data_IF_237668833378
#
_entry.id   IF_237668833378
#
_cell.length_a   1.000
_cell.length_b   1.000
_cell.length_c   1.000
_cell.angle_alpha   90.00
_cell.angle_beta   90.00
_cell.angle_gamma   90.00
#
_symmetry.space_group_name_H-M   'P 1'
#
loop_
_entity.id
_entity.type
_entity.pdbx_description
1 polymer ?
#
# COMPACT_ATOMS: atom_id res chain seq x y z
N UNK A 1 6.04 -29.60 -11.08
CA UNK A 1 5.34 -29.32 -12.15
C UNK A 1 5.35 -30.39 -13.40
N UNK A 2 4.35 -30.67 -13.81
CA UNK A 2 4.95 -32.01 -15.05
C UNK A 2 5.09 -30.77 -16.65
N UNK A 3 5.76 -31.42 -16.70
CA UNK A 3 5.73 -31.05 -18.41
C UNK A 3 4.47 -30.58 -19.41
N UNK A 4 3.98 -29.37 -19.64
CA UNK A 4 2.99 -29.18 -20.40
C UNK A 4 1.95 -28.14 -19.32
N UNK A 5 1.64 -28.64 -18.00
CA UNK A 5 1.19 -28.27 -16.88
C UNK A 5 1.31 -26.74 -16.71
N UNK A 6 0.31 -25.78 -16.50
CA UNK A 6 0.08 -24.47 -15.65
C UNK A 6 -0.03 -24.82 -14.58
N UNK A 7 0.81 -24.34 -13.80
CA UNK A 7 1.50 -23.91 -12.36
C UNK A 7 0.91 -22.64 -11.62
N UNK A 8 0.08 -22.25 -10.58
CA UNK A 8 -0.21 -21.14 -9.69
C UNK A 8 0.74 -21.12 -8.71
N UNK A 9 1.22 -20.37 -8.09
CA UNK A 9 1.59 -19.87 -7.18
C UNK A 9 1.90 -18.44 -6.24
N UNK A 10 0.66 -18.89 -5.53
CA UNK A 10 0.30 -17.05 -4.58
C UNK A 10 0.87 -17.43 -3.23
N UNK A 11 1.05 -15.97 -3.21
CA UNK A 11 1.37 -15.74 -1.44
C UNK A 11 1.15 -14.09 -1.59
N UNK A 12 0.00 -13.67 -0.99
CA UNK A 12 -0.85 -12.76 -0.65
C UNK A 12 -0.79 -12.25 1.76
N UNK A 13 -0.44 -11.19 1.55
CA UNK A 13 -1.59 -10.80 3.05
C UNK A 13 -2.71 -10.24 2.42
N UNK A 14 -3.70 -10.37 3.23
CA UNK A 14 -4.95 -8.73 2.63
C UNK A 14 -5.04 -8.16 4.06
N UNK A 15 -5.02 -6.58 3.55
CA UNK A 15 -4.72 -5.73 4.46
C UNK A 15 -6.16 -5.19 4.51
N UNK A 16 -6.95 -5.34 5.91
CA UNK A 16 -8.11 -4.42 6.02
C UNK A 16 -7.87 -2.78 5.82
N UNK A 17 -8.61 -1.85 5.33
CA UNK A 17 -8.51 -0.62 5.42
C UNK A 17 -10.28 -0.21 5.78
N UNK A 18 -10.53 0.77 5.99
CA UNK A 18 -11.58 1.81 6.19
C UNK A 18 -11.74 2.62 5.14
N UNK A 19 -12.68 2.49 3.95
CA UNK A 19 -12.41 3.53 2.85
C UNK A 19 -13.84 4.01 2.44
N UNK A 20 -14.85 3.80 3.18
CA UNK A 20 -16.09 4.36 3.47
C UNK A 20 -16.95 4.26 4.50
N UNK A 21 -17.65 5.35 5.42
CA UNK A 21 -18.23 5.39 5.94
C UNK A 21 -19.65 6.03 5.88
N UNK A 22 -21.11 4.90 6.24
CA UNK A 22 -22.48 4.91 5.92
C UNK A 22 -22.82 5.82 7.05
N UNK A 23 -23.23 6.77 7.54
CA UNK A 23 -24.34 7.67 8.22
C UNK A 23 -25.26 6.43 8.42
N UNK A 24 -25.76 6.12 9.70
CA UNK A 24 -26.78 5.55 10.09
C UNK A 24 -27.69 6.59 11.35
N UNK A 25 -28.95 6.95 10.74
CA UNK A 25 -29.57 7.89 11.47
C UNK A 25 -30.47 7.39 12.06
N UNK A 26 -30.78 7.36 13.44
CA UNK A 26 -32.23 6.87 14.24
C UNK A 26 -32.75 7.84 15.23
N UNK A 27 -33.63 8.07 15.70
CA UNK A 27 -34.59 8.75 16.13
C UNK A 27 -33.56 9.92 17.92
N UNK A 28 -32.22 9.90 17.68
CA UNK A 28 -31.89 10.29 18.65
C UNK A 28 -30.72 10.17 18.49
N UNK A 29 -30.08 9.73 17.46
CA UNK A 29 -28.41 9.46 16.91
C UNK A 29 -28.20 9.34 16.08
N UNK A 30 -27.05 9.66 15.80
CA UNK A 30 -26.49 9.35 14.44
C UNK A 30 -24.90 8.71 14.33
N UNK A 31 -25.04 7.52 14.05
CA UNK A 31 -23.93 6.55 14.04
C UNK A 31 -23.33 6.32 12.90
N UNK A 32 -22.23 6.42 13.12
CA UNK A 32 -20.96 5.77 12.04
C UNK A 32 -21.04 4.36 11.05
N UNK A 33 -21.08 4.00 10.47
CA UNK A 33 -21.24 2.40 10.06
C UNK A 33 -20.13 2.60 9.12
N UNK A 34 -18.59 1.81 9.10
CA UNK A 34 -17.86 1.92 8.85
C UNK A 34 -17.24 0.66 7.69
N UNK A 35 -17.20 0.98 6.07
CA UNK A 35 -16.95 -0.21 5.45
C UNK A 35 -15.78 -0.40 5.10
N UNK A 36 -15.32 -1.69 5.40
CA UNK A 36 -13.92 -2.28 4.76
C UNK A 36 -13.70 -2.95 3.83
N UNK A 37 -12.45 -2.27 3.10
CA UNK A 37 -11.74 -3.10 2.14
C UNK A 37 -10.82 -3.79 2.22
N UNK A 38 -11.26 -4.87 1.89
CA UNK A 38 -9.28 -5.87 1.69
C UNK A 38 -8.68 -5.82 0.30
N UNK A 39 -7.85 -5.28 0.67
CA UNK A 39 -6.78 -5.82 -0.53
C UNK A 39 -5.92 -6.20 -0.30
N UNK A 40 -5.58 -7.30 -1.47
CA UNK A 40 -4.42 -8.05 -1.75
C UNK A 40 -3.21 -7.22 -1.60
N UNK A 41 -2.05 -7.71 -0.60
CA UNK A 41 -0.53 -7.32 -1.07
C UNK A 41 0.21 -8.36 -0.87
N UNK A 42 1.35 -8.52 -2.00
CA UNK A 42 2.04 -9.69 -2.23
C UNK A 42 2.12 -10.02 -3.75
N UNK A 43 2.41 -11.56 -4.01
CA UNK A 43 2.57 -11.98 -5.36
C UNK A 43 1.54 -13.07 -6.08
N UNK A 44 2.01 -13.15 -7.03
CA UNK A 44 1.06 -14.28 -8.18
C UNK A 44 1.52 -14.85 -8.86
N UNK A 45 2.17 -15.97 -9.55
CA UNK A 45 2.83 -16.30 -10.17
C UNK A 45 2.21 -17.24 -11.07
N UNK A 46 2.00 -17.20 -12.16
CA UNK A 46 1.30 -18.44 -13.13
C UNK A 46 2.63 -18.42 -14.35
N UNK A 47 2.30 -19.84 -14.33
CA UNK A 47 3.69 -20.48 -14.96
C UNK A 47 3.21 -21.76 -15.82
N UNK A 48 3.72 -22.02 -16.91
CA UNK A 48 3.60 -23.28 -17.95
C UNK A 48 5.20 -23.51 -18.39
N UNK A 49 5.38 -24.67 -17.95
CA UNK A 49 6.94 -24.84 -18.61
C UNK A 49 6.62 -25.79 -19.88
N UNK A 50 7.31 -25.84 -21.00
CA UNK A 50 7.39 -27.16 -22.00
C UNK A 50 8.75 -27.61 -22.18
N UNK A 51 9.55 -28.65 -22.03
CA UNK A 51 10.56 -29.06 -22.19
C UNK A 51 10.33 -29.54 -23.56
N UNK A 52 11.77 -29.12 -24.90
CA UNK A 52 11.91 -29.65 -25.74
C UNK A 52 12.40 -31.24 -25.97
N UNK A 53 12.22 -31.84 -26.67
CA UNK A 53 12.27 -33.24 -27.25
C UNK A 53 13.96 -33.58 -26.72
N UNK A 54 14.65 -32.60 -27.06
CA UNK A 54 16.21 -32.95 -26.51
C UNK A 54 16.66 -32.64 -25.43
N UNK A 55 15.58 -32.22 -24.54
CA UNK A 55 15.89 -31.96 -22.99
C UNK A 55 16.79 -30.98 -22.82
N UNK A 56 17.25 -30.32 -23.68
CA UNK A 56 18.43 -29.13 -23.63
C UNK A 56 17.96 -27.93 -23.18
N UNK A 57 16.40 -27.43 -23.90
CA UNK A 57 15.84 -26.63 -23.26
C UNK A 57 14.19 -26.25 -22.69
N UNK A 58 13.98 -25.27 -21.86
CA UNK A 58 13.05 -25.15 -21.17
C UNK A 58 12.28 -24.42 -21.85
N UNK A 59 10.85 -24.01 -22.63
CA UNK A 59 10.12 -22.83 -22.87
C UNK A 59 9.47 -22.79 -21.77
N UNK A 60 9.37 -21.79 -21.17
CA UNK A 60 8.50 -21.13 -19.88
C UNK A 60 7.68 -20.09 -20.62
N UNK A 61 6.12 -19.90 -19.75
CA UNK A 61 5.28 -18.53 -19.97
C UNK A 61 4.94 -18.84 -18.69
N UNK A 62 5.10 -17.41 -18.41
CA UNK A 62 5.66 -16.51 -17.17
C UNK A 62 4.67 -15.41 -17.26
N UNK A 63 3.88 -15.48 -16.18
CA UNK A 63 3.19 -14.13 -15.87
C UNK A 63 3.16 -14.10 -14.40
N UNK A 64 3.90 -13.37 -13.69
CA UNK A 64 4.02 -12.78 -12.49
C UNK A 64 3.43 -11.71 -12.41
N UNK A 65 3.05 -11.81 -11.05
CA UNK A 65 1.84 -10.29 -10.82
C UNK A 65 2.56 -9.77 -9.40
N UNK A 66 2.87 -8.61 -8.68
CA UNK A 66 3.25 -8.22 -7.89
C UNK A 66 2.33 -6.85 -7.61
N UNK A 67 1.34 -6.90 -6.18
CA UNK A 67 0.64 -5.91 -5.73
C UNK A 67 1.51 -5.61 -4.27
N UNK A 68 1.32 -4.26 -4.21
CA UNK A 68 2.07 -3.64 -2.96
C UNK A 68 1.44 -2.22 -2.52
N UNK A 69 1.24 -2.29 -1.57
CA UNK A 69 1.03 -0.95 -0.93
C UNK A 69 1.47 -0.30 -0.56
N UNK A 70 1.68 0.73 -1.15
CA UNK A 70 2.67 1.62 -1.22
C UNK A 70 2.53 3.15 -0.16
N UNK A 71 1.61 3.51 -0.01
CA UNK A 71 1.55 4.59 0.95
C UNK A 71 -0.12 4.38 1.27
N UNK A 72 -0.50 4.82 2.52
CA UNK A 72 -2.00 5.31 3.12
C UNK A 72 -2.39 6.92 3.39
N UNK A 73 -3.28 7.23 2.71
CA UNK A 73 -3.36 8.52 3.41
C UNK A 73 -4.69 8.64 4.40
N UNK A 74 -4.51 9.04 5.43
CA UNK A 74 -6.09 8.93 6.39
C UNK A 74 -6.66 10.39 5.75
N UNK A 75 -7.50 10.73 5.82
CA UNK A 75 -8.33 11.74 5.81
C UNK A 75 -9.58 11.92 6.80
N UNK A 76 -9.00 12.28 7.86
CA UNK A 76 -10.38 13.06 9.00
C UNK A 76 -11.37 13.88 8.75
N UNK A 77 -12.67 13.41 9.04
CA UNK A 77 -13.69 14.13 8.97
C UNK A 77 -14.34 14.44 10.36
N UNK A 78 -14.18 15.66 10.62
CA UNK A 78 -14.59 16.60 12.06
C UNK A 78 -15.87 16.99 12.61
N UNK A 79 -16.61 15.89 12.73
CA UNK A 79 -17.91 16.06 12.99
C UNK A 79 -17.85 16.87 14.13
N UNK A 80 -18.80 18.03 13.95
CA UNK A 80 -18.67 18.86 15.30
C UNK A 80 -20.25 18.34 15.55
N UNK A 81 -20.90 17.44 16.83
CA UNK A 81 -21.55 17.54 17.22
C UNK A 81 -21.29 18.69 18.43
N UNK A 82 -22.60 19.75 18.65
CA UNK A 82 -22.71 20.40 19.44
C UNK A 82 -24.09 19.72 20.28
N UNK A 83 -23.17 18.89 21.59
CA UNK A 83 -24.53 18.52 22.25
C UNK A 83 -24.70 20.38 23.14
N UNK A 84 -25.68 20.82 22.89
CA UNK A 84 -26.37 21.71 23.45
C UNK A 84 -27.09 20.98 25.02
N UNK A 85 -26.74 20.68 25.70
CA UNK A 85 -27.03 20.50 26.73
C UNK A 85 -27.96 21.39 28.00
N UNK A 86 -28.58 22.22 27.54
CA UNK A 86 -29.51 22.97 27.86
C UNK A 86 -30.45 22.62 28.95
N UNK A 87 -29.52 22.47 29.92
CA UNK A 87 -29.89 22.41 31.59
C UNK A 87 -30.57 23.88 32.02
N UNK A 88 -31.62 23.59 31.24
CA UNK A 88 -33.30 24.55 31.65
C UNK A 88 -34.24 24.49 32.81
N UNK A 89 -33.07 24.12 34.10
CA UNK A 89 -33.71 24.08 35.37
C UNK A 89 -34.07 25.44 35.47
N UNK A 90 -35.34 26.03 35.57
CA UNK A 90 -35.72 26.95 35.84
C UNK A 90 -35.56 27.26 38.19
N UNK A 91 -34.84 26.40 38.24
CA UNK A 91 -34.71 26.23 40.07
C UNK A 91 -32.95 26.87 39.85
N UNK A 92 -32.05 27.02 38.49
CA UNK A 92 -30.60 27.14 38.65
C UNK A 92 -31.04 28.86 38.48
N UNK A 93 -32.00 29.29 38.02
CA UNK A 93 -31.75 30.65 37.93
C UNK A 93 -32.48 31.19 38.99
N UNK A 94 -33.24 30.63 39.95
CA UNK A 94 -33.87 30.63 41.43
C UNK A 94 -32.78 30.53 42.22
N UNK A 95 -31.88 30.16 42.14
CA UNK A 95 -30.46 30.16 42.89
C UNK A 95 -29.43 31.15 42.98
N UNK A 96 -29.44 31.54 41.33
CA UNK A 96 -28.08 32.66 41.03
C UNK A 96 -28.56 33.85 41.56
N UNK A 97 -30.06 34.13 41.79
CA UNK A 97 -30.17 35.33 42.94
C UNK A 97 -30.07 35.61 44.10
N UNK A 98 -29.59 34.02 45.00
CA UNK A 98 -29.73 33.69 46.24
C UNK A 98 -28.27 33.79 46.60
N UNK A 99 -27.10 33.47 45.77
CA UNK A 99 -25.96 33.58 46.30
C UNK A 99 -24.59 33.67 45.38
N UNK A 100 -25.11 34.47 44.89
CA UNK A 100 -24.17 35.76 44.01
C UNK A 100 -23.52 35.10 42.55
N UNK A 101 -22.70 35.40 41.86
CA UNK A 101 -22.38 34.82 40.83
C UNK A 101 -20.78 34.44 40.95
N UNK A 102 -21.49 32.97 40.82
CA UNK A 102 -20.53 31.86 41.03
C UNK A 102 -19.89 31.62 39.53
N UNK A 103 -18.56 31.84 39.59
CA UNK A 103 -17.53 32.12 38.38
C UNK A 103 -17.14 29.93 37.93
N UNK A 104 -18.53 29.49 37.35
CA UNK A 104 -18.74 28.33 37.27
C UNK A 104 -19.09 28.42 35.73
N UNK A 105 -17.83 28.58 34.65
CA UNK A 105 -17.84 28.27 33.71
C UNK A 105 -17.93 26.90 33.11
N UNK A 106 -19.17 26.98 32.36
CA UNK A 106 -19.61 25.69 32.37
C UNK A 106 -18.80 25.96 31.04
N UNK A 107 -18.02 24.74 30.92
CA UNK A 107 -16.43 24.39 30.06
C UNK A 107 -17.68 23.36 28.84
N UNK A 108 -17.53 24.32 28.09
CA UNK A 108 -19.00 23.76 26.68
C UNK A 108 -17.36 22.18 26.29
N UNK A 109 -18.02 21.36 26.58
CA UNK A 109 -17.01 19.78 26.32
C UNK A 109 -18.01 20.07 25.09
N UNK A 110 -17.12 20.23 24.15
CA UNK A 110 -17.27 20.12 22.24
C UNK A 110 -16.39 18.75 22.12
N UNK A 111 -16.97 17.35 22.10
CA UNK A 111 -16.60 16.10 21.81
C UNK A 111 -16.41 16.39 20.34
N UNK A 112 -15.63 16.62 19.58
CA UNK A 112 -15.12 16.43 18.32
C UNK A 112 -14.92 14.28 17.88
N UNK A 113 -15.98 14.00 17.50
CA UNK A 113 -15.61 12.74 17.03
C UNK A 113 -15.27 12.23 15.87
N UNK A 114 -14.51 12.78 15.59
CA UNK A 114 -13.71 12.66 13.83
C UNK A 114 -13.79 11.35 13.55
N UNK A 115 -13.85 11.14 12.45
CA UNK A 115 -14.21 9.59 11.43
C UNK A 115 -12.85 9.86 10.65
N UNK A 116 -12.00 8.69 10.85
CA UNK A 116 -11.07 8.53 9.78
C UNK A 116 -11.06 7.51 9.07
N UNK A 117 -11.21 7.80 7.61
CA UNK A 117 -10.93 7.08 6.08
C UNK A 117 -9.40 7.02 5.54
N UNK A 118 -9.62 5.50 5.21
CA UNK A 118 -7.92 5.30 4.65
C UNK A 118 -7.90 5.22 3.41
N UNK A 119 -6.93 5.77 2.96
CA UNK A 119 -7.35 6.32 1.54
C UNK A 119 -5.68 5.38 0.80
N UNK A 120 -5.46 3.94 1.04
CA UNK A 120 -4.39 3.28 0.22
C UNK A 120 -4.34 3.29 -1.00
N UNK A 121 -2.54 4.21 -1.52
CA UNK A 121 -2.36 3.92 -3.06
C UNK A 121 -1.64 2.16 -2.75
N UNK A 122 -2.08 2.12 -4.05
CA UNK A 122 -1.39 0.34 -4.60
C UNK A 122 -0.63 0.44 -5.65
N UNK A 123 0.46 -0.13 -6.12
CA UNK A 123 1.37 -0.28 -6.70
C UNK A 123 1.43 -1.94 -7.33
N UNK A 124 1.32 -1.67 -8.88
CA UNK A 124 1.16 -3.16 -9.19
C UNK A 124 1.83 -3.33 -10.43
N UNK A 125 2.85 -4.30 -10.61
CA UNK A 125 3.57 -4.57 -11.48
C UNK A 125 3.03 -5.79 -11.68
N UNK A 126 3.21 -6.02 -13.26
CA UNK A 126 2.27 -6.89 -13.99
C UNK A 126 3.66 -7.25 -15.19
N UNK A 127 3.69 -9.00 -15.57
CA UNK A 127 4.94 -8.80 -17.02
C UNK A 127 4.34 -10.55 -17.37
N UNK A 128 4.21 -10.42 -18.57
CA UNK A 128 3.56 -11.71 -19.33
C UNK A 128 4.64 -11.55 -20.34
N UNK A 129 5.08 -12.80 -20.46
CA UNK A 129 6.29 -13.08 -20.92
C UNK A 129 6.53 -15.16 -21.68
N UNK A 130 7.05 -14.87 -22.33
CA UNK A 130 7.54 -16.86 -23.25
C UNK A 130 8.86 -16.40 -23.40
N UNK A 131 9.50 -17.34 -23.00
CA UNK A 131 10.99 -17.62 -22.92
C UNK A 131 11.22 -18.66 -23.07
N UNK A 132 12.53 -19.04 -23.93
CA UNK A 132 13.22 -20.22 -24.35
C UNK A 132 14.48 -20.01 -23.56
N UNK A 133 14.75 -21.31 -22.12
CA UNK A 133 15.97 -21.21 -21.42
C UNK A 133 16.68 -22.81 -20.98
N UNK A 134 17.77 -22.49 -21.79
CA UNK A 134 18.74 -24.06 -21.36
C UNK A 134 18.41 -24.53 -20.17
N UNK A 135 18.77 -25.73 -20.07
CA UNK A 135 18.43 -26.00 -18.45
C UNK A 135 19.73 -25.91 -17.44
N UNK A 136 19.16 -25.58 -16.64
CA UNK A 136 20.26 -24.93 -14.97
C UNK A 136 20.54 -23.04 -15.85
N UNK A 137 20.08 -23.04 -16.72
CA UNK A 137 20.55 -21.73 -17.25
C UNK A 137 19.75 -20.73 -16.73
N UNK A 138 20.31 -19.08 -16.86
CA UNK A 138 19.41 -18.30 -16.39
C UNK A 138 19.13 -16.85 -17.44
N UNK A 139 18.24 -16.13 -17.29
CA UNK A 139 17.67 -15.52 -18.28
C UNK A 139 16.68 -14.34 -18.07
N UNK A 140 17.25 -13.36 -18.02
CA UNK A 140 16.21 -11.82 -17.38
C UNK A 140 14.93 -11.39 -18.48
N UNK A 141 13.64 -11.88 -17.96
CA UNK A 141 12.68 -11.68 -18.24
C UNK A 141 12.00 -10.14 -18.62
N UNK A 142 12.99 -9.16 -17.93
CA UNK A 142 12.46 -7.88 -17.83
C UNK A 142 12.88 -7.11 -16.76
N UNK A 143 12.78 -5.74 -16.57
CA UNK A 143 13.08 -4.89 -15.59
C UNK A 143 12.50 -3.59 -15.92
N UNK A 144 12.18 -3.04 -14.60
CA UNK A 144 11.32 -1.61 -14.51
C UNK A 144 12.38 -0.55 -14.06
N UNK A 145 12.29 0.45 -14.27
CA UNK A 145 13.42 1.63 -13.59
C UNK A 145 12.55 2.93 -13.43
N UNK A 146 11.85 3.03 -12.22
CA UNK A 146 11.39 4.48 -11.81
C UNK A 146 12.30 5.74 -10.99
N UNK A 147 12.56 6.26 -11.97
CA UNK A 147 13.02 7.21 -11.15
C UNK A 147 12.95 8.99 -10.46
N UNK A 148 12.85 9.08 -9.54
CA UNK A 148 12.03 10.22 -8.68
C UNK A 148 12.84 11.28 -8.17
N UNK A 149 12.90 12.29 -8.68
CA UNK A 149 13.41 13.52 -8.68
C UNK A 149 12.63 14.59 -7.67
N UNK A 150 13.05 14.79 -6.74
CA UNK A 150 12.32 15.94 -5.21
C UNK A 150 13.83 17.04 -5.61
N UNK A 151 13.26 18.22 -6.04
CA UNK A 151 13.94 19.60 -6.00
C UNK A 151 13.44 20.55 -4.86
N UNK A 152 13.96 20.54 -3.62
CA UNK A 152 13.75 21.67 -2.87
C UNK A 152 14.39 22.92 -2.64
N UNK A 153 13.62 23.85 -2.87
CA UNK A 153 14.34 25.41 -3.05
C UNK A 153 14.08 26.19 -1.91
N UNK A 154 14.60 26.59 -1.31
CA UNK A 154 14.43 27.46 0.27
C UNK A 154 15.39 29.10 -0.52
N UNK A 155 14.48 30.08 -0.06
CA UNK A 155 15.18 31.33 -0.44
C UNK A 155 14.66 32.34 0.03
N UNK A 156 15.66 33.41 0.32
CA UNK A 156 14.90 34.74 0.54
C UNK A 156 14.38 35.59 -0.26
N UNK A 157 12.65 36.45 -0.34
CA UNK A 157 12.46 36.13 -1.42
C UNK A 157 12.82 37.70 -2.07
N UNK A 158 12.29 38.30 -3.31
CA UNK A 158 13.60 39.42 -4.05
C UNK A 158 14.88 38.93 -3.94
N UNK A 159 15.17 38.86 -2.79
CA UNK A 159 17.02 38.24 -3.21
C UNK A 159 17.15 36.97 -3.60
N UNK A 160 16.70 35.98 -3.46
CA UNK A 160 16.85 34.59 -4.63
C UNK A 160 16.59 35.09 -5.84
N UNK A 161 16.29 36.21 -6.62
CA UNK A 161 16.14 36.42 -8.06
C UNK A 161 17.07 37.06 -8.60
N UNK A 162 17.82 37.87 -7.64
CA UNK A 162 18.78 38.83 -8.34
C UNK A 162 20.14 37.90 -9.19
N UNK A 163 20.05 37.65 -10.58
CA UNK A 163 21.47 37.72 -11.02
C UNK A 163 22.87 38.35 -10.24
N UNK A 164 23.42 37.09 -10.11
CA UNK A 164 24.82 36.83 -9.76
C UNK A 164 25.30 36.55 -7.90
N UNK A 165 23.57 37.41 -7.67
CA UNK A 165 23.88 37.40 -5.98
C UNK A 165 22.90 36.17 -5.37
N UNK A 166 21.93 35.74 -5.99
CA UNK A 166 20.99 34.38 -5.81
C UNK A 166 21.70 33.28 -5.51
N UNK A 167 22.90 32.76 -5.24
CA UNK A 167 23.89 31.94 -5.09
C UNK A 167 24.23 31.69 -3.38
N UNK A 168 24.15 33.20 -3.30
CA UNK A 168 24.34 33.89 -1.45
C UNK A 168 23.20 33.70 -0.47
N UNK A 169 21.83 33.60 -1.40
CA UNK A 169 20.46 33.35 -0.49
C UNK A 169 19.78 32.13 -1.04
N UNK A 170 20.25 31.48 -1.60
CA UNK A 170 19.21 30.52 -2.22
C UNK A 170 20.06 29.19 -1.72
N UNK A 171 19.42 28.27 -1.16
CA UNK A 171 19.85 26.84 -0.67
C UNK A 171 18.78 25.72 -1.55
N UNK A 172 19.45 25.20 -2.30
CA UNK A 172 19.00 23.86 -3.42
C UNK A 172 19.01 22.53 -3.27
N UNK A 173 18.14 21.54 -2.32
CA UNK A 173 18.27 20.52 -2.27
C UNK A 173 17.73 19.39 -3.24
N UNK A 174 18.63 18.67 -3.98
CA UNK A 174 18.50 17.72 -5.41
C UNK A 174 18.42 16.55 -4.45
N UNK A 175 17.53 15.52 -4.21
CA UNK A 175 17.08 14.39 -3.95
C UNK A 175 16.76 13.58 -5.36
N UNK A 176 17.58 12.68 -5.63
CA UNK A 176 17.24 11.70 -6.58
C UNK A 176 17.13 9.93 -5.85
N UNK A 177 16.21 9.36 -6.45
CA UNK A 177 15.75 8.24 -5.83
C UNK A 177 15.54 7.38 -6.77
N UNK A 178 16.11 6.44 -6.91
CA UNK A 178 16.31 5.40 -8.12
C UNK A 178 15.60 3.45 -7.87
N UNK A 179 14.87 3.63 -8.43
CA UNK A 179 14.40 1.98 -8.01
C UNK A 179 14.30 0.98 -9.22
N UNK A 180 14.84 0.02 -9.05
CA UNK A 180 14.91 -1.09 -10.25
C UNK A 180 14.37 -2.10 -9.98
N UNK A 181 13.57 -2.92 -10.46
CA UNK A 181 13.07 -3.79 -10.65
C UNK A 181 13.70 -5.21 -11.78
N UNK A 182 14.19 -6.33 -11.41
CA UNK A 182 14.68 -6.96 -12.11
C UNK A 182 14.04 -8.65 -11.78
N UNK A 183 13.78 -8.84 -12.65
CA UNK A 183 13.02 -10.51 -13.17
C UNK A 183 13.91 -11.44 -13.93
N UNK A 184 14.66 -12.48 -12.95
CA UNK A 184 15.24 -13.39 -13.52
C UNK A 184 14.17 -14.50 -13.30
N UNK A 185 14.61 -15.94 -14.20
CA UNK A 185 14.38 -17.31 -13.71
C UNK A 185 15.12 -17.88 -14.66
N UNK A 186 15.36 -19.30 -13.60
CA UNK A 186 16.58 -20.59 -13.82
C UNK A 186 15.47 -21.80 -13.72
N UNK A 187 14.80 -22.54 -14.91
CA UNK A 187 14.09 -23.52 -14.67
C UNK A 187 15.32 -24.82 -14.67
N UNK A 188 15.02 -25.58 -13.99
CA UNK A 188 15.79 -26.84 -14.04
C UNK A 188 14.62 -28.29 -14.02
N UNK A 189 15.47 -29.11 -15.18
CA UNK A 189 14.77 -30.36 -15.69
C UNK A 189 15.28 -31.18 -14.31
N UNK A 190 14.03 -32.21 -13.67
CA UNK A 190 14.02 -32.99 -13.01
C UNK A 190 13.50 -34.35 -13.87
N UNK A 191 14.33 -35.05 -13.76
CA UNK A 191 14.10 -36.84 -14.42
C UNK A 191 13.64 -38.04 -13.22
N UNK A 192 12.62 -38.03 -13.60
CA UNK A 192 11.83 -38.96 -11.63
C UNK A 192 12.96 -40.23 -11.60
N UNK A 193 13.28 -41.04 -12.48
CA UNK A 193 13.75 -42.31 -12.65
C UNK A 193 15.57 -41.61 -12.05
N UNK A 194 16.01 -40.84 -12.74
CA UNK A 194 17.32 -40.42 -11.90
C UNK A 194 17.54 -39.96 -10.51
N UNK A 195 16.11 -39.16 -9.93
CA UNK A 195 16.53 -39.02 -8.41
C UNK A 195 16.16 -40.45 -7.63
N UNK A 196 15.74 -41.13 -8.01
CA UNK A 196 15.27 -42.72 -7.62
C UNK A 196 16.24 -43.49 -7.67
N UNK A 197 16.95 -43.45 -8.81
CA UNK A 197 18.28 -44.49 -8.55
C UNK A 197 19.41 -43.65 -7.68
N UNK A 198 19.54 -42.46 -7.49
CA UNK A 198 20.55 -41.89 -6.80
C UNK A 198 19.69 -41.99 -5.02
N UNK A 199 18.67 -41.99 -5.08
CA UNK A 199 17.86 -42.28 -4.02
C UNK A 199 18.17 -43.54 -3.08
N UNK A 200 17.79 -44.16 -3.68
CA UNK A 200 17.95 -45.69 -3.27
C UNK A 200 19.79 -46.37 -3.65
N UNK A 201 20.27 -45.60 -3.88
CA UNK A 201 22.25 -45.75 -4.41
C UNK A 201 21.95 -47.25 -4.92
N UNK A 202 21.41 -47.46 -5.89
CA UNK A 202 22.01 -48.43 -6.80
C UNK A 202 22.68 -47.80 -8.27
N UNK A 203 24.13 -47.59 -7.97
CA UNK A 203 25.12 -47.18 -8.89
C UNK A 203 25.33 -48.37 -9.09
N UNK A 204 25.53 -48.45 -10.08
CA UNK A 204 25.94 -49.88 -11.28
C UNK A 204 27.54 -49.14 -11.52
#
# INVERSE_FOLDING_TARGET
MFNGQAAQVSDFFQRPFVTQVVPVVGDFAVAHQPIITLLPDGTNLNVQAVVTADRQYVKLRLVPYFTQVTEVTEFTFDGTQSVETTTDSVLDDLLDIIDGPDDNDEELVTTTSGITLQLPVISVTNVSTVVSVPDGGTVLLGGIKRVSEGRNEAGIPFLSNVPYVNRLFKNVGIGHETQHLMMMVTPRIIIQKEIEEDAVGVSN
#
